data_IF_726369604108
#
_entry.id   IF_726369604108
#
_cell.length_a   1.000
_cell.length_b   1.000
_cell.length_c   1.000
_cell.angle_alpha   90.00
_cell.angle_beta   90.00
_cell.angle_gamma   90.00
#
_symmetry.space_group_name_H-M   'P 1'
#
loop_
_entity.id
_entity.type
_entity.pdbx_description
1 polymer ?
#
# COMPACT_ATOMS: atom_id res chain seq x y z
N UNK A 1 -8.10 11.96 -8.99
CA UNK A 1 -6.71 12.56 -8.39
C UNK A 1 -6.75 12.25 -6.41
N UNK A 2 -7.21 11.55 -6.07
CA UNK A 2 -6.77 11.39 -4.63
C UNK A 2 -5.88 9.96 -3.92
N UNK A 3 -5.63 10.19 -2.90
CA UNK A 3 -5.23 8.89 -2.07
C UNK A 3 -6.21 8.65 -1.79
N UNK A 4 -6.08 7.01 -1.62
CA UNK A 4 -6.98 6.00 -0.91
C UNK A 4 -6.64 5.41 -0.01
N UNK A 5 -5.76 4.99 0.56
CA UNK A 5 -4.98 4.50 1.10
C UNK A 5 -3.72 4.62 1.69
N UNK A 6 -2.89 4.85 2.98
CA UNK A 6 -1.37 4.72 3.39
C UNK A 6 -1.21 3.65 4.52
N UNK A 7 -0.41 2.83 4.38
CA UNK A 7 -0.06 1.83 5.44
C UNK A 7 1.34 2.00 5.22
N UNK A 8 1.77 1.73 6.92
CA UNK A 8 2.61 0.99 7.68
C UNK A 8 2.86 -0.20 7.72
N UNK A 9 4.15 -1.01 6.96
CA UNK A 9 4.43 -1.99 7.45
C UNK A 9 5.66 -2.69 8.53
N UNK A 10 6.19 -3.67 9.21
CA UNK A 10 7.35 -3.54 9.48
C UNK A 10 7.18 -5.15 8.40
N UNK A 11 8.64 -5.55 8.05
CA UNK A 11 8.94 -6.29 6.85
C UNK A 11 10.56 -6.44 7.23
N UNK A 12 10.85 -7.18 7.96
CA UNK A 12 12.67 -7.23 8.04
C UNK A 12 12.90 -8.97 7.16
N UNK A 13 12.51 -9.98 7.51
CA UNK A 13 12.73 -11.30 7.17
C UNK A 13 11.88 -11.67 6.19
N UNK A 14 12.02 -12.02 4.76
CA UNK A 14 12.06 -12.28 3.79
C UNK A 14 11.19 -13.74 3.68
N UNK A 15 11.06 -14.14 4.83
CA UNK A 15 10.23 -15.63 4.63
C UNK A 15 9.08 -15.60 6.22
N UNK A 16 9.30 -14.17 6.46
CA UNK A 16 8.10 -13.91 7.36
C UNK A 16 6.68 -12.88 6.73
N UNK A 17 5.39 -12.93 7.34
CA UNK A 17 4.36 -12.14 7.00
C UNK A 17 4.78 -10.64 7.02
N UNK A 18 4.71 -9.45 6.68
CA UNK A 18 4.91 -8.40 7.22
C UNK A 18 3.73 -8.01 8.70
N UNK A 19 4.17 -7.20 9.35
CA UNK A 19 3.11 -6.72 10.56
C UNK A 19 2.89 -5.36 10.08
N UNK A 20 1.69 -5.33 10.16
CA UNK A 20 0.85 -4.28 10.06
C UNK A 20 1.33 -3.01 11.51
N UNK A 21 1.52 -1.88 11.23
CA UNK A 21 2.04 -1.13 12.00
C UNK A 21 0.77 0.36 12.08
N UNK A 22 0.29 0.28 10.89
CA UNK A 22 -1.00 0.88 11.16
C UNK A 22 -1.49 1.27 9.28
N UNK A 23 -2.72 1.65 9.35
CA UNK A 23 -3.76 1.96 8.30
C UNK A 23 -4.53 3.09 8.30
N UNK A 24 -4.48 4.11 7.62
CA UNK A 24 -5.84 5.12 7.34
C UNK A 24 -6.39 4.62 5.40
N UNK A 25 -7.66 4.93 5.63
CA UNK A 25 -8.30 4.66 4.29
C UNK A 25 -9.37 5.93 3.87
N UNK A 26 -9.27 6.43 3.22
CA UNK A 26 -10.56 6.73 2.61
C UNK A 26 -11.36 6.20 1.68
N UNK A 27 -12.71 5.79 2.02
CA UNK A 27 -13.18 4.69 1.30
C UNK A 27 -14.67 5.14 0.93
N UNK A 28 -14.92 7.05 1.09
CA UNK A 28 -15.80 7.39 1.00
C UNK A 28 -16.71 7.65 -0.24
N UNK A 29 -15.78 6.94 -1.37
CA UNK A 29 -16.41 6.53 -2.66
C UNK A 29 -17.17 5.31 -2.74
N UNK A 30 -16.60 4.12 -1.69
CA UNK A 30 -17.42 2.99 -2.49
C UNK A 30 -19.01 2.96 -1.32
N UNK A 31 -19.85 2.25 -1.22
CA UNK A 31 -20.75 2.09 -0.90
C UNK A 31 -20.63 1.46 0.65
N UNK A 32 -21.14 2.34 1.71
CA UNK A 32 -21.13 2.08 3.13
C UNK A 32 -20.97 0.95 3.35
N UNK A 33 -21.58 -0.08 2.92
CA UNK A 33 -21.84 -1.73 3.25
C UNK A 33 -20.34 -2.57 2.33
N UNK A 34 -19.76 -2.09 1.66
CA UNK A 34 -18.72 -2.70 0.77
C UNK A 34 -17.39 -2.23 1.56
N UNK A 35 -17.37 -0.84 2.33
CA UNK A 35 -15.83 -0.45 3.02
C UNK A 35 -15.20 -1.21 3.74
N UNK A 36 -15.80 -2.13 4.62
CA UNK A 36 -15.36 -3.18 5.28
C UNK A 36 -14.26 -4.39 4.38
N UNK A 37 -14.91 -4.90 3.61
CA UNK A 37 -14.36 -5.52 2.69
C UNK A 37 -13.30 -5.18 1.60
N UNK A 38 -13.76 -3.24 0.83
CA UNK A 38 -12.42 -2.65 0.63
C UNK A 38 -11.22 -2.56 1.55
N UNK A 39 -11.79 -2.12 3.15
CA UNK A 39 -10.21 -2.25 4.11
C UNK A 39 -9.75 -3.23 3.94
N UNK A 40 -10.46 -4.50 4.20
CA UNK A 40 -9.76 -6.29 4.10
C UNK A 40 -8.34 -6.57 2.91
N UNK A 41 -9.23 -5.95 1.40
CA UNK A 41 -8.58 -6.07 0.42
C UNK A 41 -7.62 -5.73 0.49
N UNK A 42 -7.47 -4.06 0.90
CA UNK A 42 -5.81 -2.75 1.26
C UNK A 42 -5.04 -2.95 1.89
N UNK A 43 -5.49 -4.05 3.14
CA UNK A 43 -4.57 -4.58 3.90
C UNK A 43 -4.14 -5.64 2.92
N UNK A 44 -4.37 -6.80 2.80
CA UNK A 44 -4.27 -7.57 1.85
C UNK A 44 -3.06 -7.30 0.66
N UNK A 45 -3.28 -6.46 -0.01
CA UNK A 45 -3.05 -6.24 -1.16
C UNK A 45 -1.30 -5.65 -0.24
N UNK A 46 -1.39 -4.71 0.54
CA UNK A 46 -0.49 -4.11 1.29
C UNK A 46 0.96 -5.05 1.71
N UNK A 47 0.27 -6.10 2.41
CA UNK A 47 1.39 -7.25 2.91
C UNK A 47 1.64 -8.01 1.45
N UNK A 48 1.26 -8.36 0.63
CA UNK A 48 1.26 -8.86 -0.66
C UNK A 48 2.69 -8.20 -1.35
N UNK A 49 2.31 -6.89 -1.36
CA UNK A 49 3.50 -6.17 -2.05
C UNK A 49 4.69 -6.06 -1.14
N UNK A 50 4.34 -5.11 0.04
CA UNK A 50 5.61 -5.05 1.15
C UNK A 50 6.08 -6.50 1.10
N UNK A 51 5.76 -7.63 1.57
CA UNK A 51 6.63 -9.01 1.19
C UNK A 51 7.65 -9.24 0.21
N UNK A 52 7.54 -8.32 -1.07
CA UNK A 52 7.96 -8.69 -2.28
C UNK A 52 8.71 -7.20 -2.69
N UNK A 53 8.94 -6.09 -1.73
CA UNK A 53 9.38 -4.98 -1.52
C UNK A 53 10.23 -5.44 -0.60
N UNK A 54 12.03 -5.66 -1.55
CA UNK A 54 13.34 -5.43 -0.66
C UNK A 54 13.80 -4.37 0.22
N UNK A 55 14.50 -4.71 1.25
CA UNK A 55 14.75 -3.56 1.74
C UNK A 55 16.11 -2.17 1.10
N UNK A 56 15.78 -1.12 1.36
CA UNK A 56 15.84 -0.39 0.15
C UNK A 56 15.90 -0.10 -1.69
N UNK A 57 14.41 -0.79 -1.42
CA UNK A 57 13.94 -1.06 -3.10
C UNK A 57 12.46 0.03 -2.88
N UNK A 58 12.26 0.41 -4.04
CA UNK A 58 10.80 1.28 -4.18
C UNK A 58 10.52 0.32 -5.59
N UNK A 59 9.09 0.51 -5.06
CA UNK A 59 8.08 -0.04 -6.18
C UNK A 59 7.11 0.46 -6.47
N UNK A 60 6.43 0.28 -7.94
CA UNK A 60 4.99 1.03 -8.15
C UNK A 60 4.25 -0.60 -9.01
N UNK A 61 2.86 -0.45 -8.33
CA UNK A 61 2.41 -1.46 -9.14
C UNK A 61 1.13 -0.71 -9.83
N UNK A 62 1.14 -0.77 -11.14
CA UNK A 62 -0.43 -0.03 -11.72
C UNK A 62 -1.54 -1.36 -11.66
N UNK A 63 -2.98 -0.92 -11.72
CA UNK A 63 -3.87 -1.64 -11.40
C UNK A 63 -4.90 -0.86 -11.68
N UNK A 64 -5.21 -0.88 -12.99
CA UNK A 64 -6.27 -0.20 -14.12
C UNK A 64 -6.28 1.20 -13.48
N UNK A 65 -7.31 1.57 -13.33
CA UNK A 65 -6.97 3.36 -12.72
C UNK A 65 -6.43 3.74 -11.31
N UNK A 66 -6.01 2.48 -10.44
CA UNK A 66 -5.05 2.70 -9.82
C UNK A 66 -3.52 2.68 -9.59
N UNK A 67 -2.43 3.02 -9.00
CA UNK A 67 -1.06 3.29 -9.04
C UNK A 67 -1.03 2.75 -7.37
N UNK A 68 -0.29 1.61 -7.33
CA UNK A 68 0.26 1.21 -5.91
C UNK A 68 1.68 1.59 -5.53
N UNK A 69 2.61 2.44 -4.65
CA UNK A 69 3.45 2.78 -4.48
C UNK A 69 3.96 2.14 -3.28
N UNK A 70 5.21 1.68 -2.67
CA UNK A 70 5.97 1.54 -2.14
C UNK A 70 7.47 1.54 -1.84
N UNK A 71 7.55 2.10 -0.25
CA UNK A 71 9.49 1.43 -0.08
C UNK A 71 9.69 0.64 1.40
N UNK A 72 10.95 0.46 1.05
CA UNK A 72 10.93 -0.12 2.47
C UNK A 72 12.86 0.20 3.03
N UNK A 73 12.67 1.01 3.62
CA UNK A 73 13.87 1.62 4.37
C UNK A 73 14.24 0.58 5.58
N UNK A 74 14.85 -0.52 4.81
CA UNK A 74 15.71 -1.60 6.20
C UNK A 74 14.63 -2.05 7.32
N UNK A 75 13.54 -2.48 6.69
CA UNK A 75 12.28 -2.89 7.12
C UNK A 75 11.17 -2.46 7.82
N UNK A 76 11.36 -1.38 7.86
CA UNK A 76 10.32 -0.06 8.04
C UNK A 76 9.43 0.31 6.74
N UNK A 77 8.61 -0.34 6.30
CA UNK A 77 8.30 -0.50 4.92
C UNK A 77 6.89 0.95 4.86
N UNK A 78 6.76 1.33 3.98
CA UNK A 78 5.39 2.47 4.02
C UNK A 78 4.85 1.99 2.22
N UNK A 79 3.52 1.66 2.50
CA UNK A 79 2.94 1.83 1.00
C UNK A 79 1.42 2.81 0.76
N UNK A 80 1.39 2.86 -0.25
CA UNK A 80 -0.07 4.09 -0.26
C UNK A 80 -0.48 3.52 -2.00
N UNK A 81 -1.93 3.87 -1.81
CA UNK A 81 -2.90 3.52 -3.08
C UNK A 81 -3.39 4.82 -3.38
N UNK A 82 -2.99 5.12 -4.45
CA UNK A 82 -3.15 6.49 -5.40
C UNK A 82 -4.23 6.20 -6.64
N UNK A 83 -4.63 7.20 -7.00
CA UNK A 83 -5.09 7.13 -8.16
C UNK A 83 -4.11 7.14 -9.00
N UNK A 84 -3.82 6.75 -10.42
CA UNK A 84 -2.62 6.67 -11.41
C UNK A 84 -2.47 8.61 -11.97
N UNK A 85 -3.50 9.54 -11.99
CA UNK A 85 -3.03 10.63 -12.20
C UNK A 85 -2.48 11.43 -10.87
N UNK A 86 -2.11 10.78 -9.82
CA UNK A 86 -1.41 11.60 -8.40
C UNK A 86 0.01 11.12 -8.82
N UNK A 87 0.66 12.24 -9.16
CA UNK A 87 1.95 12.26 -9.52
C UNK A 87 3.11 11.12 -8.22
N UNK A 88 3.90 10.46 -9.10
CA UNK A 88 4.62 8.94 -8.14
C UNK A 88 5.17 9.53 -7.20
N UNK A 89 6.09 11.03 -7.69
CA UNK A 89 6.75 11.60 -7.11
C UNK A 89 6.61 12.18 -5.45
N UNK A 90 4.83 13.14 -5.63
CA UNK A 90 4.36 13.20 -4.50
C UNK A 90 4.24 12.28 -3.61
N UNK A 91 3.85 10.81 -4.53
CA UNK A 91 3.59 9.78 -3.45
C UNK A 91 4.77 9.25 -2.33
N UNK A 92 5.77 9.29 -3.37
CA UNK A 92 7.69 8.70 -2.48
C UNK A 92 7.95 9.81 -1.54
N UNK A 93 7.35 10.75 -1.71
CA UNK A 93 7.70 12.01 -0.30
C UNK A 93 6.64 11.73 0.74
N UNK A 94 5.39 11.35 0.33
CA UNK A 94 4.85 11.11 1.48
C UNK A 94 4.66 9.79 1.94
N UNK A 95 5.48 8.73 1.67
CA UNK A 95 5.98 7.52 1.79
C UNK A 95 6.89 7.69 2.73
N UNK A 96 7.93 8.57 2.30
CA UNK A 96 9.10 8.85 3.45
C UNK A 96 8.64 9.27 4.87
N UNK A 97 7.88 10.68 4.64
CA UNK A 97 7.46 11.58 5.27
C UNK A 97 7.11 10.52 6.82
N UNK A 98 6.07 9.63 5.90
CA UNK A 98 5.62 9.09 6.76
C UNK A 98 6.31 8.05 8.03
N UNK A 99 6.93 7.53 7.29
CA UNK A 99 8.45 6.59 7.77
C UNK A 99 9.21 7.63 8.83
N UNK A 100 9.56 9.05 8.22
CA UNK A 100 9.97 9.50 9.22
C UNK A 100 9.56 10.21 10.77
N UNK A 101 8.23 10.48 10.16
CA UNK A 101 7.40 10.85 11.57
C UNK A 101 7.16 9.55 12.15
N UNK A 102 7.10 8.70 11.60
CA UNK A 102 7.16 7.35 12.52
C UNK A 102 8.34 7.20 13.23
N UNK A 103 9.28 6.90 12.88
CA UNK A 103 11.04 6.84 13.74
C UNK A 103 11.25 8.13 14.34
N UNK A 104 10.33 9.37 14.05
CA UNK A 104 11.32 10.22 15.27
C UNK A 104 9.86 10.37 16.21
N UNK A 105 8.62 9.73 15.71
CA UNK A 105 7.79 9.58 16.90
C UNK A 105 8.11 8.50 18.13
N UNK A 106 8.67 6.90 17.48
CA UNK A 106 8.67 6.00 17.88
C UNK A 106 10.31 5.36 18.51
N UNK A 107 10.33 5.88 17.74
CA UNK A 107 12.14 5.33 17.58
C UNK A 107 12.72 4.53 16.96
N UNK A 108 13.24 3.41 17.33
CA UNK A 108 13.81 1.94 16.54
C UNK A 108 12.55 0.63 17.49
N UNK A 109 11.59 1.37 18.16
CA UNK A 109 10.65 0.22 18.80
C UNK A 109 9.78 -1.19 17.56
N UNK A 110 9.52 -0.52 16.51
CA UNK A 110 8.84 -0.99 15.79
C UNK A 110 10.11 -2.18 15.04
N UNK A 111 11.73 -2.45 15.34
CA UNK A 111 12.50 -3.43 15.29
C UNK A 111 12.22 -4.68 16.15
N UNK A 112 11.31 -4.14 17.22
CA UNK A 112 10.54 -5.73 18.20
C UNK A 112 9.18 -6.15 18.04
N UNK A 113 8.72 -4.88 17.39
CA UNK A 113 7.05 -5.61 17.03
C UNK A 113 7.31 -6.98 16.23
N UNK A 114 6.69 -7.93 16.93
CA UNK A 114 5.94 -9.20 16.13
C UNK A 114 4.34 -9.25 15.62
N UNK A 115 3.85 -8.81 15.76
CA UNK A 115 2.17 -8.91 15.70
C UNK A 115 1.79 -7.24 15.29
N UNK A 116 0.53 -7.66 14.58
CA UNK A 116 0.03 -5.71 13.96
C UNK A 116 -0.66 -4.98 14.90
N UNK A 117 -0.21 -3.95 14.86
CA UNK A 117 -0.18 -2.70 16.02
C UNK A 117 -1.14 -1.77 15.34
N UNK A 118 -2.16 -0.93 15.68
CA UNK A 118 -2.33 0.14 15.05
C UNK A 118 -1.44 1.63 16.00
N UNK A 119 -0.59 1.11 16.24
CA UNK A 119 0.11 3.03 16.63
C UNK A 119 0.65 3.91 15.72
N UNK A 120 0.75 3.57 14.61
CA UNK A 120 0.90 4.48 13.47
C UNK A 120 -0.08 4.70 12.69
N UNK A 121 -1.81 4.24 13.17
CA UNK A 121 -2.83 4.72 12.70
C UNK A 121 -3.16 6.36 12.69
N UNK A 122 -2.69 7.42 14.28
CA UNK A 122 -2.76 8.35 13.79
C UNK A 122 -1.95 9.76 12.70
N UNK A 123 -0.58 9.00 12.55
CA UNK A 123 0.57 9.36 11.43
C UNK A 123 -0.19 9.23 10.17
N UNK A 124 -1.02 7.75 9.72
CA UNK A 124 -1.50 7.24 8.38
C UNK A 124 -2.37 8.54 8.03
N UNK A 125 -3.67 8.57 9.39
CA UNK A 125 -4.70 9.28 9.03
C UNK A 125 -4.27 11.20 9.09
N UNK A 126 -3.20 11.59 9.71
CA UNK A 126 -2.67 12.97 9.54
C UNK A 126 -2.23 13.25 8.02
N UNK A 127 -1.80 12.30 7.84
CA UNK A 127 -0.91 12.20 6.42
C UNK A 127 -1.76 11.94 4.95
N UNK A 128 -2.53 10.85 5.52
CA UNK A 128 -4.04 10.86 4.24
C UNK A 128 -4.98 11.93 4.04
N UNK A 129 -4.89 13.03 5.11
CA UNK A 129 -5.67 14.15 4.94
C UNK A 129 -4.92 15.60 4.44
N UNK A 130 -3.52 15.14 4.80
CA UNK A 130 -3.06 16.44 4.39
C UNK A 130 -2.77 16.67 2.98
N UNK A 131 -2.12 15.28 2.57
CA UNK A 131 -1.05 14.94 1.12
C UNK A 131 -2.49 14.76 -0.09
N UNK A 132 -3.66 14.80 0.49
CA UNK A 132 -4.64 14.82 -0.40
C UNK A 132 -4.03 15.67 -1.74
N UNK A 133 -3.95 17.00 -1.18
CA UNK A 133 -3.50 18.08 -2.27
C UNK A 133 -2.29 17.71 -2.81
N UNK A 134 -1.80 17.36 -3.89
CA UNK A 134 0.14 16.73 -3.99
C UNK A 134 0.67 18.64 -3.91
N UNK A 135 0.45 19.63 -4.24
CA UNK A 135 0.86 20.77 -3.76
C UNK A 135 1.91 20.35 -2.18
N UNK A 136 0.88 19.95 -1.48
CA UNK A 136 1.32 20.27 -0.30
C UNK A 136 2.35 18.98 -0.07
N UNK A 137 2.43 17.58 -0.63
CA UNK A 137 3.68 17.08 -1.04
C UNK A 137 4.94 17.65 -1.74
N UNK A 138 4.65 18.79 -2.65
CA UNK A 138 5.87 19.65 -3.17
C UNK A 138 6.29 20.34 -2.58
N UNK A 139 5.84 20.35 -1.27
CA UNK A 139 6.79 21.32 -0.51
C UNK A 139 8.07 20.50 0.12
N UNK A 140 7.40 19.27 0.39
CA UNK A 140 9.00 18.16 0.81
C UNK A 140 9.48 17.61 -0.26
N UNK A 141 8.73 17.71 -1.43
CA UNK A 141 9.71 17.61 -2.72
C UNK A 141 11.42 18.78 -2.38
N UNK A 142 10.81 19.86 -2.40
CA UNK A 142 12.59 20.93 -2.11
C UNK A 142 13.06 21.02 -1.45
N UNK A 143 12.84 19.65 -0.41
CA UNK A 143 13.98 19.20 0.42
C UNK A 143 14.95 17.97 0.19
N UNK A 144 13.92 17.22 -0.19
CA UNK A 144 14.16 15.75 -0.74
C UNK A 144 14.51 15.63 -1.94
N UNK A 145 16.25 16.50 -2.22
CA UNK A 145 16.65 16.05 -3.74
C UNK A 145 17.36 14.76 -4.17
N UNK A 146 17.38 14.10 -2.70
CA UNK A 146 17.70 12.20 -2.99
C UNK A 146 16.28 11.36 -3.74
N UNK A 147 15.13 11.92 -3.86
CA UNK A 147 14.44 10.90 -4.73
C UNK A 147 14.68 10.54 -6.13
N UNK A 148 15.33 11.41 -6.72
CA UNK A 148 15.61 10.69 -8.38
C UNK A 148 16.73 10.16 -8.49
N UNK A 149 17.76 9.93 -7.65
CA UNK A 149 18.88 8.94 -7.92
C UNK A 149 18.29 7.32 -7.68
N UNK A 150 16.87 7.03 -6.88
CA UNK A 150 17.03 5.69 -6.13
C UNK A 150 16.03 5.23 -7.68
N UNK A 151 16.06 4.21 -8.16
CA UNK A 151 15.31 2.98 -9.19
C UNK A 151 14.16 2.63 -8.93
N UNK A 152 12.85 3.06 -9.39
CA UNK A 152 11.61 2.56 -8.78
C UNK A 152 11.38 1.35 -9.97
N UNK A 153 11.21 0.28 -9.03
CA UNK A 153 10.47 -0.55 -9.90
C UNK A 153 9.73 -0.94 -10.42
N UNK A 154 8.94 -0.91 -11.47
CA UNK A 154 7.16 -0.69 -12.16
C UNK A 154 6.69 -1.64 -12.27
N UNK A 155 6.14 -2.53 -12.51
CA UNK A 155 4.92 -3.54 -12.65
C UNK A 155 3.77 -2.93 -13.02
N UNK A 156 3.35 -3.85 -14.34
CA UNK A 156 2.06 -3.49 -14.79
C UNK A 156 1.07 -4.06 -14.24
N UNK A 157 1.21 -5.12 -13.81
CA UNK A 157 -0.05 -5.63 -13.01
C UNK A 157 0.50 -6.15 -11.37
N UNK A 158 -0.76 -6.48 -10.50
CA UNK A 158 -0.76 -6.84 -9.27
C UNK A 158 0.08 -8.53 -9.32
N UNK A 159 -0.69 -8.86 -10.40
CA UNK A 159 -0.18 -10.53 -10.89
C UNK A 159 1.73 -10.47 -11.06
N UNK A 160 2.17 -9.12 -11.39
CA UNK A 160 3.54 -9.26 -12.08
C UNK A 160 4.59 -9.37 -10.95
N UNK A 161 4.30 -8.84 -9.95
CA UNK A 161 4.86 -8.87 -8.66
C UNK A 161 5.24 -10.06 -8.27
N UNK A 162 3.95 -10.96 -8.33
CA UNK A 162 3.53 -12.39 -7.65
C UNK A 162 4.87 -13.45 -8.25
N UNK A 163 5.23 -14.36 -7.45
CA UNK A 163 5.98 -15.61 -8.05
C UNK A 163 5.69 -16.60 -9.09
N UNK A 164 6.57 -16.66 -10.26
CA UNK A 164 6.00 -17.28 -11.39
C UNK A 164 5.11 -18.32 -10.84
N UNK A 165 3.61 -19.16 -11.44
CA UNK A 165 2.89 -19.57 -10.92
C UNK A 165 1.98 -19.57 -10.07
N UNK A 166 2.37 -18.24 -9.20
CA UNK A 166 1.56 -18.16 -8.30
C UNK A 166 0.26 -17.25 -9.03
N UNK A 167 -1.06 -16.68 -8.43
CA UNK A 167 -1.85 -15.97 -9.04
C UNK A 167 -2.57 -15.06 -8.00
N UNK A 168 -2.96 -14.26 -7.94
CA UNK A 168 -3.69 -13.25 -6.90
C UNK A 168 -4.88 -13.63 -6.24
N UNK A 169 -5.50 -14.82 -7.33
CA UNK A 169 -7.01 -15.53 -6.79
C UNK A 169 -6.01 -16.63 -6.11
N UNK A 170 -5.24 -17.13 -5.65
CA UNK A 170 -4.94 -18.32 -5.16
C UNK A 170 -4.37 -17.96 -3.96
N UNK A 171 -4.04 -16.64 -3.74
CA UNK A 171 -3.50 -15.70 -2.57
C UNK A 171 -4.53 -15.46 -1.53
N UNK A 172 -5.67 -14.75 -2.14
CA UNK A 172 -6.90 -14.08 -1.49
C UNK A 172 -7.93 -15.30 -0.93
N UNK A 173 -8.18 -16.86 -1.61
CA UNK A 173 -8.38 -17.77 -0.97
C UNK A 173 -8.02 -18.47 0.34
N UNK A 174 -6.45 -18.17 0.27
CA UNK A 174 -5.84 -18.87 1.22
C UNK A 174 -5.36 -17.76 2.76
N UNK A 175 -5.85 -16.23 2.31
CA UNK A 175 -5.77 -15.17 2.96
C UNK A 175 -6.47 -15.35 4.24
N UNK A 176 -5.66 -15.33 5.63
CA UNK A 176 -6.54 -14.87 6.84
C UNK A 176 -6.77 -13.43 6.76
N UNK A 177 -6.59 -12.40 6.09
CA UNK A 177 -6.85 -11.36 6.02
C UNK A 177 -8.40 -10.45 5.59
N UNK A 178 -8.29 -11.77 4.78
CA UNK A 178 -9.87 -11.39 4.01
C UNK A 178 -10.74 -12.30 4.46
N UNK A 179 -12.01 -11.61 5.08
CA UNK A 179 -13.43 -12.10 5.46
C UNK A 179 -13.88 -13.37 4.12
N UNK A 180 -14.70 -14.68 4.90
CA UNK A 180 -15.45 -14.60 3.22
C UNK A 180 -16.39 -14.20 2.68
N UNK A 181 -17.09 -12.76 3.41
CA UNK A 181 -17.69 -11.86 2.46
C UNK A 181 -17.08 -11.03 1.08
N UNK A 182 -15.82 -11.12 1.53
CA UNK A 182 -14.57 -10.13 0.95
C UNK A 182 -13.97 -10.76 0.31
N UNK A 183 -13.78 -12.17 0.33
CA UNK A 183 -12.69 -13.41 -1.09
C UNK A 183 -14.49 -13.79 -1.73
N UNK A 184 -15.94 -13.59 -1.65
CA UNK A 184 -16.46 -13.49 -2.36
C UNK A 184 -16.84 -12.52 -3.40
N UNK A 185 -16.97 -11.17 -2.87
CA UNK A 185 -16.81 -9.81 -3.00
C UNK A 185 -15.86 -9.59 -4.02
N UNK A 186 -15.00 -10.09 -3.95
CA UNK A 186 -13.56 -10.16 -5.01
C UNK A 186 -13.78 -10.86 -6.42
N UNK A 187 -14.22 -12.30 -5.78
CA UNK A 187 -14.93 -12.90 -7.27
C UNK A 187 -16.00 -12.67 -7.51
N UNK A 188 -16.79 -11.99 -7.22
CA UNK A 188 -17.97 -11.27 -7.91
C UNK A 188 -17.63 -10.09 -8.98
N UNK A 189 -16.89 -8.98 -7.98
CA UNK A 189 -16.40 -7.90 -9.01
C UNK A 189 -15.56 -8.64 -10.11
N UNK A 190 -14.55 -9.68 -9.68
CA UNK A 190 -13.80 -10.10 -11.23
C UNK A 190 -14.73 -10.32 -12.33
N UNK A 191 -15.93 -11.72 -12.05
CA UNK A 191 -16.66 -12.29 -12.91
C UNK A 191 -17.62 -10.97 -13.38
N UNK A 192 -17.96 -10.21 -12.97
CA UNK A 192 -18.26 -8.81 -13.57
C UNK A 192 -17.61 -7.99 -14.73
N UNK A 193 -16.72 -7.71 -14.08
CA UNK A 193 -15.40 -7.27 -15.21
C UNK A 193 -15.14 -7.62 -16.27
N UNK A 194 -15.35 -9.00 -16.26
CA UNK A 194 -14.81 -10.21 -17.07
C UNK A 194 -15.76 -10.42 -18.28
N UNK A 195 -17.02 -9.81 -18.54
CA UNK A 195 -18.09 -10.06 -18.65
C UNK A 195 -18.19 -9.03 -20.35
N UNK A 196 -16.97 -8.22 -20.91
CA UNK A 196 -16.59 -7.06 -21.89
C UNK A 196 -15.79 -7.32 -22.84
N UNK A 197 -15.23 -8.99 -23.17
CA UNK A 197 -14.81 -8.88 -24.44
C UNK A 197 -15.49 -8.82 -25.81
N UNK A 198 -16.22 -8.08 -25.71
CA UNK A 198 -17.19 -7.77 -27.69
C UNK A 198 -15.97 -8.08 -28.49
N UNK A 199 -15.79 -9.02 -29.00
CA UNK A 199 -14.77 -9.12 -30.56
C UNK A 199 -15.31 -8.16 -31.31
#
# INVERSE_FOLDING_TARGET
MKITCIAILRHIDPDTDPYLLGIASDLSSFGYFHRGGVKEMLNFVSRTIIRRTCAGQRQSVEHEEYMVHSCNKNGLSAIAFVDREYPSRSTFCVLNKVIEDYEQKFGEVWKKISEDTEAANPICESALKEFQDPAAADKLLKIQRELDETKVILHKTIDSVLARGEKLDSLVERSNDLSLASQVFYKQARKQNQCCIIV
#
